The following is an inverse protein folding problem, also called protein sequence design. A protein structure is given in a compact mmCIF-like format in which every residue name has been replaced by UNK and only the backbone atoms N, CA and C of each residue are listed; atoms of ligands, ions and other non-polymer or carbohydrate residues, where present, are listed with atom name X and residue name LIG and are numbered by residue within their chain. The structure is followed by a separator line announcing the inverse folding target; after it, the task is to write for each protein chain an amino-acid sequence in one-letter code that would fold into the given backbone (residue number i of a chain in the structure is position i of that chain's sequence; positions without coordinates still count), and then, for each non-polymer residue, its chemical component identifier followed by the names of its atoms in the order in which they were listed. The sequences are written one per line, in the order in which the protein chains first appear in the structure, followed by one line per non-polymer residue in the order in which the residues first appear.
data_IF_463974651293
#
_entry.id   IF_463974651293
#
_cell.length_a   1.000
_cell.length_b   1.000
_cell.length_c   1.000
_cell.angle_alpha   90.00
_cell.angle_beta   90.00
_cell.angle_gamma   90.00
#
_symmetry.space_group_name_H-M   'P 1'
#
loop_
_entity.id
_entity.type
_entity.pdbx_description
1 polymer ?
#
# COMPACT_ATOMS: atom_id res chain seq x y z
N UNK A 1 -22.10 3.81 18.28
CA UNK A 1 -22.27 4.42 17.06
C UNK A 1 -22.13 3.73 15.93
N UNK A 2 -21.04 3.39 15.02
CA UNK A 2 -21.30 2.56 13.84
C UNK A 2 -21.72 0.85 14.31
N UNK A 3 -21.86 0.78 15.44
CA UNK A 3 -22.73 -1.10 16.06
C UNK A 3 -24.22 -0.68 16.17
N UNK A 4 -24.73 0.60 16.25
CA UNK A 4 -25.82 1.04 16.26
C UNK A 4 -27.13 0.78 14.59
N UNK A 5 -26.11 0.71 13.65
CA UNK A 5 -26.61 0.46 12.33
C UNK A 5 -27.27 -0.36 12.40
N UNK A 6 -27.24 -1.88 13.49
CA UNK A 6 -27.84 -3.47 13.00
C UNK A 6 -28.68 -3.10 14.48
N UNK A 7 -29.84 -4.04 14.51
CA UNK A 7 -30.83 -4.51 15.80
C UNK A 7 -29.68 -5.36 15.86
N UNK A 8 -30.46 -6.25 16.88
CA UNK A 8 -30.29 -7.01 18.10
C UNK A 8 -30.14 -8.66 17.11
N UNK A 9 -31.20 -8.80 16.19
CA UNK A 9 -31.34 -9.72 15.47
C UNK A 9 -30.26 -9.36 13.94
N UNK A 10 -29.42 -8.33 13.69
CA UNK A 10 -28.79 -8.43 12.62
C UNK A 10 -29.29 -7.67 11.21
N UNK A 11 -30.43 -7.00 11.77
CA UNK A 11 -31.51 -6.25 10.38
C UNK A 11 -30.63 -4.90 10.55
N UNK A 12 -30.63 -4.04 9.55
CA UNK A 12 -30.58 -2.87 9.19
C UNK A 12 -31.41 -1.93 10.19
N UNK A 13 -30.98 -1.16 11.14
CA UNK A 13 -32.03 -0.24 11.88
C UNK A 13 -31.91 0.92 11.46
N UNK A 14 -30.22 1.64 11.26
CA UNK A 14 -30.66 3.16 11.43
C UNK A 14 -28.96 3.42 10.62
N UNK A 15 -28.91 3.57 9.20
CA UNK A 15 -27.57 4.23 8.32
C UNK A 15 -27.17 4.91 8.83
N UNK A 16 -27.88 6.22 9.12
CA UNK A 16 -27.26 7.33 9.66
C UNK A 16 -26.68 7.58 11.01
N UNK A 17 -26.62 6.38 11.83
CA UNK A 17 -25.56 5.76 12.78
C UNK A 17 -24.09 6.09 12.35
N UNK A 18 -23.71 5.41 10.70
CA UNK A 18 -22.30 5.53 10.28
C UNK A 18 -21.96 7.03 10.03
N UNK A 19 -22.92 7.75 9.69
CA UNK A 19 -22.40 9.24 9.35
C UNK A 19 -22.21 10.28 10.72
N UNK A 20 -22.69 9.78 12.22
CA UNK A 20 -22.82 9.78 13.03
C UNK A 20 -21.56 9.59 13.70
N UNK A 21 -21.07 8.17 13.28
CA UNK A 21 -19.57 7.53 13.68
C UNK A 21 -18.81 8.21 12.95
N UNK A 22 -18.98 8.42 11.70
CA UNK A 22 -17.92 9.39 10.75
C UNK A 22 -16.98 10.54 11.33
N UNK A 23 -18.49 11.59 11.44
CA UNK A 23 -18.02 12.50 12.16
C UNK A 23 -17.47 12.68 13.63
N UNK A 24 -17.80 11.68 14.62
CA UNK A 24 -17.06 11.50 15.89
C UNK A 24 -15.50 11.12 15.50
N UNK A 25 -15.83 10.47 14.54
CA UNK A 25 -14.40 10.05 14.69
C UNK A 25 -13.25 10.96 14.11
N UNK A 26 -13.75 11.86 12.84
CA UNK A 26 -13.34 13.09 12.60
C UNK A 26 -12.65 13.73 13.54
N UNK A 27 -13.59 14.21 14.25
CA UNK A 27 -13.97 14.88 14.94
C UNK A 27 -12.69 15.07 16.11
N UNK A 28 -13.14 13.88 16.82
CA UNK A 28 -12.59 13.33 18.29
C UNK A 28 -11.16 12.67 17.95
N UNK A 29 -10.84 11.88 16.75
CA UNK A 29 -10.06 11.01 16.77
C UNK A 29 -8.89 11.52 15.81
N UNK A 30 -9.22 11.90 14.63
CA UNK A 30 -7.89 12.48 13.27
C UNK A 30 -7.90 13.83 13.50
N UNK A 31 -8.87 14.46 13.79
CA UNK A 31 -8.65 16.20 14.07
C UNK A 31 -8.09 16.80 15.14
N UNK A 32 -7.74 16.11 16.39
CA UNK A 32 -6.71 16.09 17.63
C UNK A 32 -5.57 15.59 17.12
N UNK A 33 -5.37 14.80 16.31
CA UNK A 33 -4.07 13.73 16.09
C UNK A 33 -3.14 14.38 14.90
N UNK A 34 -4.08 15.37 14.06
CA UNK A 34 -3.79 15.51 12.61
C UNK A 34 -2.67 17.01 12.84
N UNK A 35 -1.38 16.70 12.72
CA UNK A 35 0.20 17.55 12.92
C UNK A 35 -0.57 19.10 11.63
N UNK A 36 -0.38 19.75 12.17
CA UNK A 36 -0.63 21.55 11.57
C UNK A 36 0.71 22.22 11.50
N UNK A 37 0.47 23.16 10.19
CA UNK A 37 1.47 23.40 9.77
C UNK A 37 1.15 25.06 9.21
N UNK A 38 1.87 26.02 9.58
CA UNK A 38 1.50 26.94 8.92
C UNK A 38 0.70 27.47 7.39
N UNK A 39 2.06 26.46 7.04
CA UNK A 39 2.18 26.63 5.10
C UNK A 39 2.58 25.19 4.95
N UNK A 40 1.86 25.38 3.42
CA UNK A 40 2.46 23.63 2.85
C UNK A 40 3.78 23.50 2.57
N UNK A 41 4.97 24.69 2.25
CA UNK A 41 6.06 24.71 2.34
C UNK A 41 6.98 24.23 3.54
N UNK A 42 5.89 24.54 4.88
CA UNK A 42 6.94 24.19 6.25
C UNK A 42 6.37 23.12 6.33
N UNK A 43 5.40 22.70 5.83
CA UNK A 43 4.62 21.19 5.77
C UNK A 43 5.74 20.55 5.39
N UNK A 44 6.02 20.13 3.66
CA UNK A 44 6.73 19.52 2.68
C UNK A 44 8.23 19.83 3.33
N UNK A 45 9.06 20.86 3.84
CA UNK A 45 10.47 20.69 4.21
C UNK A 45 10.39 19.88 5.46
N UNK A 46 9.33 20.07 6.66
CA UNK A 46 9.48 19.29 7.82
C UNK A 46 9.77 17.64 7.25
N UNK A 47 8.30 17.38 6.28
CA UNK A 47 8.62 15.62 5.96
C UNK A 47 10.05 15.25 5.36
N UNK A 48 10.42 16.14 4.47
CA UNK A 48 11.49 16.22 3.81
C UNK A 48 13.37 15.93 4.72
N UNK A 49 13.08 16.81 5.46
CA UNK A 49 14.06 17.05 6.64
C UNK A 49 14.03 16.23 7.82
N UNK A 50 12.67 16.14 7.86
CA UNK A 50 12.94 14.19 8.85
C UNK A 50 12.72 13.13 8.34
N UNK A 51 13.13 12.99 7.39
CA UNK A 51 13.28 11.70 6.39
C UNK A 51 11.86 10.95 5.99
N UNK A 52 10.82 11.85 6.19
CA UNK A 52 9.27 10.99 5.73
C UNK A 52 9.09 11.00 4.77
N UNK A 53 9.31 12.26 3.54
CA UNK A 53 9.29 11.87 2.36
C UNK A 53 10.73 11.91 1.77
N UNK A 54 10.86 11.45 0.24
CA UNK A 54 12.30 11.87 -0.21
C UNK A 54 12.02 13.18 -0.94
N UNK A 55 13.04 13.29 -1.22
CA UNK A 55 13.05 14.75 -2.23
C UNK A 55 13.33 15.20 -3.62
N UNK A 56 13.51 13.96 -4.19
CA UNK A 56 13.77 13.64 -5.70
C UNK A 56 12.70 14.14 -6.41
N UNK A 57 11.46 13.39 -6.16
CA UNK A 57 10.17 13.53 -7.22
C UNK A 57 9.64 15.16 -6.71
N UNK A 58 9.81 15.99 -5.62
CA UNK A 58 9.56 17.15 -5.65
C UNK A 58 10.56 18.08 -6.45
N UNK A 59 11.55 18.04 -5.85
CA UNK A 59 12.82 19.01 -6.95
C UNK A 59 12.35 18.79 -8.20
N UNK A 60 11.51 18.05 -8.90
CA UNK A 60 11.09 18.45 -11.02
C UNK A 60 10.17 19.38 -10.64
N UNK A 61 9.74 19.73 -9.98
CA UNK A 61 8.43 21.06 -9.80
C UNK A 61 9.00 21.93 -9.27
N UNK A 62 8.39 23.34 -9.70
CA UNK A 62 8.45 24.43 -8.88
C UNK A 62 7.30 24.83 -7.47
N UNK A 63 7.59 25.52 -6.59
CA UNK A 63 6.82 25.74 -5.55
C UNK A 63 5.50 26.01 -5.69
N UNK A 64 5.21 27.10 -7.00
CA UNK A 64 3.92 27.56 -7.04
C UNK A 64 2.82 26.00 -8.45
N UNK A 65 3.85 25.30 -8.68
CA UNK A 65 3.07 23.65 -9.22
C UNK A 65 2.83 22.98 -8.53
N UNK A 66 3.60 22.67 -7.40
CA UNK A 66 2.92 21.95 -5.89
C UNK A 66 2.09 22.46 -5.68
N UNK A 67 2.04 23.65 -5.42
CA UNK A 67 1.13 24.58 -4.46
C UNK A 67 -0.10 24.01 -4.98
N UNK A 68 -0.44 24.57 -6.53
CA UNK A 68 -1.26 24.47 -7.51
C UNK A 68 -2.26 22.69 -7.62
N UNK A 69 -1.18 21.74 -7.40
CA UNK A 69 -1.24 20.65 -7.32
C UNK A 69 -2.32 20.30 -5.88
N UNK A 70 -1.86 20.90 -4.69
CA UNK A 70 -2.61 20.68 -3.47
C UNK A 70 -3.72 21.20 -3.67
N UNK A 71 -3.86 22.92 -4.25
CA UNK A 71 -5.18 23.40 -4.14
C UNK A 71 -6.02 22.55 -4.86
N UNK A 72 -5.76 22.04 -6.46
CA UNK A 72 -6.83 21.36 -6.86
C UNK A 72 -7.56 20.27 -6.30
N UNK A 73 -6.93 19.44 -5.29
CA UNK A 73 -7.17 18.07 -3.91
C UNK A 73 -8.08 19.12 -2.78
N UNK A 74 -7.68 20.25 -2.20
CA UNK A 74 -8.24 20.83 -1.40
C UNK A 74 -9.52 21.41 -1.54
N UNK A 75 -9.74 21.94 -3.10
CA UNK A 75 -11.00 22.77 -3.57
C UNK A 75 -11.90 21.92 -3.74
N UNK A 76 -11.27 20.73 -3.72
CA UNK A 76 -12.65 19.58 -3.90
C UNK A 76 -13.14 19.29 -2.37
N UNK A 77 -14.24 19.71 -2.32
CA UNK A 77 -15.09 19.67 -1.16
C UNK A 77 -15.30 17.87 -0.87
N UNK A 78 -14.39 17.13 -0.94
CA UNK A 78 -14.32 15.30 -0.82
C UNK A 78 -14.56 15.62 0.68
N UNK A 79 -15.78 14.12 0.74
CA UNK A 79 -15.90 14.05 2.31
C UNK A 79 -15.63 12.42 2.26
N UNK A 80 -15.40 11.68 2.86
CA UNK A 80 -15.78 10.03 3.17
C UNK A 80 -17.14 10.11 3.38
N UNK A 81 -17.56 8.94 2.55
CA UNK A 81 -19.30 8.65 2.78
C UNK A 81 -19.42 7.67 3.83
N UNK A 82 -18.03 6.86 4.40
CA UNK A 82 -18.63 5.42 5.09
C UNK A 82 -17.76 6.13 6.70
N UNK A 83 -18.12 5.78 7.75
CA UNK A 83 -17.04 5.39 8.80
C UNK A 83 -15.93 4.60 8.70
N UNK A 84 -16.20 3.64 8.17
CA UNK A 84 -15.10 2.45 7.74
C UNK A 84 -13.83 3.20 6.69
N UNK A 85 -14.52 3.37 5.63
CA UNK A 85 -13.63 4.48 4.87
C UNK A 85 -12.80 5.26 5.52
N UNK A 86 -12.55 6.13 6.25
CA UNK A 86 -12.29 7.35 6.91
C UNK A 86 -11.45 6.37 7.85
N UNK A 87 -11.73 5.58 8.45
CA UNK A 87 -10.91 4.87 9.79
C UNK A 87 -9.84 3.83 8.85
N UNK A 88 -10.43 3.33 7.72
CA UNK A 88 -9.23 2.49 6.62
C UNK A 88 -8.35 3.08 6.56
N UNK A 89 -8.22 4.70 5.65
CA UNK A 89 -7.66 5.20 5.22
C UNK A 89 -6.47 6.11 6.08
N UNK A 90 -7.26 6.32 7.38
CA UNK A 90 -6.45 6.87 8.82
C UNK A 90 -5.46 6.08 9.35
N UNK A 91 -5.72 4.76 9.25
CA UNK A 91 -5.55 3.25 10.14
C UNK A 91 -4.48 3.17 9.29
N UNK A 92 -4.47 2.83 7.91
CA UNK A 92 -3.75 2.39 7.13
C UNK A 92 -3.06 2.83 5.84
N UNK A 93 -3.17 4.33 5.37
CA UNK A 93 -3.09 4.75 4.64
C UNK A 93 -1.96 5.83 4.97
N UNK A 94 -2.55 6.89 5.73
CA UNK A 94 -2.51 8.25 5.99
C UNK A 94 -0.87 8.28 6.85
N UNK A 95 0.35 8.90 6.30
CA UNK A 95 1.50 8.86 7.17
C UNK A 95 1.06 9.37 8.83
N UNK A 96 1.65 8.60 9.38
CA UNK A 96 1.93 8.65 10.83
C UNK A 96 3.75 9.64 11.16
N UNK A 97 3.75 9.86 12.34
CA UNK A 97 4.97 10.51 13.26
C UNK A 97 5.38 9.00 13.49
N UNK A 98 6.84 8.51 13.89
CA UNK A 98 7.43 7.44 14.06
C UNK A 98 7.13 6.39 15.30
N UNK A 99 6.36 7.70 15.91
CA UNK A 99 5.82 7.22 17.36
C UNK A 99 4.40 6.58 17.29
N UNK A 100 3.44 6.37 16.09
CA UNK A 100 2.35 6.40 15.73
C UNK A 100 1.28 7.54 16.54
N UNK A 101 2.03 8.61 17.05
CA UNK A 101 0.78 9.72 17.78
C UNK A 101 0.01 10.32 16.89
N UNK A 102 0.35 10.98 15.77
CA UNK A 102 0.33 11.67 15.23
C UNK A 102 0.15 11.29 13.48
N UNK A 103 -1.07 12.20 12.87
CA UNK A 103 -1.12 11.92 11.40
C UNK A 103 -0.86 12.96 11.11
N UNK A 104 0.23 12.85 9.86
CA UNK A 104 1.38 13.80 8.85
C UNK A 104 0.17 14.27 7.69
N UNK A 105 -0.78 13.66 7.58
CA UNK A 105 -1.36 13.37 6.06
C UNK A 105 -2.60 13.52 6.28
N UNK A 106 -3.71 13.94 5.47
CA UNK A 106 -4.95 13.82 5.18
C UNK A 106 -5.04 13.06 3.49
N UNK A 107 -6.22 12.49 3.33
CA UNK A 107 -6.29 11.78 2.07
C UNK A 107 -6.13 13.12 0.77
N UNK A 108 -5.96 13.91 1.04
CA UNK A 108 -5.89 15.17 -0.28
C UNK A 108 -4.40 15.20 -0.39
N UNK A 109 -3.92 15.34 0.88
CA UNK A 109 -2.07 15.06 0.76
C UNK A 109 -1.68 13.93 0.18
N UNK A 110 -2.36 12.44 0.50
CA UNK A 110 -1.63 11.29 0.16
C UNK A 110 -1.99 11.10 -1.55
N UNK A 111 -3.35 11.49 -1.91
CA UNK A 111 -3.46 11.78 -3.31
C UNK A 111 -2.41 12.66 -4.24
N UNK A 112 -2.18 14.03 -3.75
CA UNK A 112 -1.43 14.97 -4.22
C UNK A 112 -0.13 14.61 -4.38
N UNK A 113 0.68 14.18 -3.48
CA UNK A 113 2.21 13.52 -3.49
C UNK A 113 1.93 11.78 -4.18
N UNK A 114 0.69 11.06 -4.83
CA UNK A 114 0.94 10.40 -5.72
C UNK A 114 1.12 11.03 -7.09
N UNK A 115 -0.34 11.92 -7.52
CA UNK A 115 0.01 12.79 -8.56
C UNK A 115 1.19 13.08 -8.95
N UNK A 116 1.72 14.08 -7.94
CA UNK A 116 3.68 14.46 -8.39
C UNK A 116 4.25 13.64 -8.55
N UNK A 117 4.44 12.84 -7.75
CA UNK A 117 5.11 11.18 -8.01
C UNK A 117 5.20 10.64 -9.21
N UNK A 118 4.21 10.28 -9.28
CA UNK A 118 3.59 9.26 -10.87
C UNK A 118 3.58 10.33 -11.91
N UNK A 119 3.44 11.71 -12.02
CA UNK A 119 3.77 12.42 -13.50
C UNK A 119 5.29 12.96 -13.33
N UNK A 120 5.99 12.47 -12.52
CA UNK A 120 7.41 12.24 -13.18
C UNK A 120 7.90 14.40 -13.12
N UNK A 121 7.31 15.14 -13.36
CA UNK A 121 8.07 16.53 -13.61
C UNK A 121 6.88 17.17 -14.35
N UNK A 122 5.81 16.37 -15.28
CA UNK A 122 4.84 17.24 -15.93
C UNK A 122 4.19 17.31 -15.29
N UNK A 123 3.72 18.71 -14.80
CA UNK A 123 2.71 19.66 -14.41
C UNK A 123 1.41 19.46 -14.86
N UNK A 124 0.84 19.45 -16.27
CA UNK A 124 -0.06 18.89 -16.98
C UNK A 124 -0.77 17.02 -16.29
N UNK A 125 -0.26 16.59 -16.89
CA UNK A 125 -0.54 14.94 -16.28
C UNK A 125 -0.50 15.05 -15.19
N UNK A 126 0.51 15.87 -14.20
CA UNK A 126 0.15 15.50 -12.67
C UNK A 126 -1.54 16.46 -12.10
N UNK A 127 -1.86 17.91 -12.97
CA UNK A 127 -3.13 17.96 -12.88
C UNK A 127 -4.03 17.31 -13.50
N UNK A 128 -4.28 16.22 -14.46
CA UNK A 128 -5.34 15.11 -14.72
C UNK A 128 -5.04 14.28 -13.58
N UNK A 129 -4.09 14.09 -12.99
CA UNK A 129 -3.96 12.43 -12.19
C UNK A 129 -4.79 12.81 -10.62
N UNK A 130 -4.64 14.05 -10.34
CA UNK A 130 -4.55 14.67 -8.84
C UNK A 130 -6.26 14.97 -9.46
N UNK A 131 -6.68 15.39 -10.64
CA UNK A 131 -8.40 15.37 -10.70
C UNK A 131 -9.37 13.84 -10.81
N UNK A 132 -8.28 13.02 -11.09
CA UNK A 132 -9.10 11.95 -11.19
C UNK A 132 -9.11 10.91 -10.04
N UNK A 133 -7.93 11.10 -9.46
CA UNK A 133 -7.99 10.99 -7.53
C UNK A 133 -8.89 11.31 -6.99
N UNK A 134 -8.71 12.42 -7.02
CA UNK A 134 -9.45 13.31 -5.92
C UNK A 134 -11.08 12.87 -6.04
N UNK A 135 -11.47 12.98 -7.55
CA UNK A 135 -12.80 12.58 -7.96
C UNK A 135 -13.26 10.98 -7.46
N UNK A 136 -12.44 9.98 -7.62
CA UNK A 136 -11.66 8.62 -7.07
C UNK A 136 -12.38 7.98 -8.42
N UNK A 137 -12.33 8.84 -9.82
CA UNK A 137 -12.56 8.29 -11.01
C UNK A 137 -11.40 6.99 -11.21
N UNK A 138 -10.12 6.98 -10.60
CA UNK A 138 -9.25 6.27 -10.72
C UNK A 138 -8.45 5.64 -8.79
N UNK A 139 -7.92 4.75 -8.58
CA UNK A 139 -7.69 4.20 -7.58
C UNK A 139 -6.56 3.61 -7.81
N UNK A 140 -5.23 4.06 -7.44
CA UNK A 140 -3.77 2.97 -7.81
C UNK A 140 -3.81 2.25 -6.62
N UNK A 141 -3.19 0.47 -7.11
CA UNK A 141 -3.08 -0.37 -6.13
C UNK A 141 -2.62 -0.04 -4.55
N UNK A 142 -3.25 -0.55 -3.64
CA UNK A 142 -2.76 -0.09 -2.24
C UNK A 142 -0.70 0.18 -2.13
N UNK A 143 -0.07 -0.89 -2.85
CA UNK A 143 1.12 -1.24 -2.73
C UNK A 143 1.76 0.66 -3.13
N UNK A 144 1.29 1.29 -4.51
CA UNK A 144 1.41 2.45 -5.12
C UNK A 144 0.68 3.53 -4.14
N UNK A 145 -0.35 3.64 -3.95
CA UNK A 145 -1.13 4.50 -2.58
C UNK A 145 0.06 4.46 -1.93
N UNK A 146 0.16 3.75 -1.09
CA UNK A 146 1.00 3.95 0.34
C UNK A 146 2.15 3.72 0.52
N UNK A 147 3.25 3.89 -0.85
CA UNK A 147 4.39 3.81 -0.64
C UNK A 147 4.61 4.94 -1.41
N UNK A 148 4.00 5.81 -2.34
CA UNK A 148 4.47 6.49 -3.14
C UNK A 148 5.32 7.81 -2.75
N UNK A 149 6.11 8.13 -2.72
CA UNK A 149 6.45 9.67 -2.02
C UNK A 149 6.84 9.58 -0.81
N UNK A 150 7.08 8.61 0.10
CA UNK A 150 7.60 8.24 1.13
C UNK A 150 9.63 7.78 1.12
N UNK A 151 10.11 8.39 2.37
CA UNK A 151 11.22 7.67 2.38
C UNK A 151 11.90 6.50 2.10
N UNK A 152 11.09 6.23 3.79
CA UNK A 152 11.31 4.67 4.00
C UNK A 152 9.73 3.88 3.28
N UNK A 153 10.26 3.64 2.46
CA UNK A 153 8.81 2.54 1.90
C UNK A 153 9.00 1.72 0.91
N UNK A 154 8.29 -0.03 1.21
CA UNK A 154 8.27 -1.25 0.21
C UNK A 154 8.32 -0.66 -1.37
N UNK A 155 7.83 -1.43 -1.74
CA UNK A 155 7.94 -1.43 -3.75
C UNK A 155 6.14 -1.21 -3.54
N UNK A 156 6.42 -0.69 -5.40
CA UNK A 156 5.38 -0.44 -5.88
C UNK A 156 4.52 -2.01 -6.12
N UNK A 157 5.02 -2.71 -6.36
CA UNK A 157 4.78 -3.85 -7.05
C UNK A 157 5.10 -4.71 -6.06
N UNK A 158 3.48 -5.66 -5.77
CA UNK A 158 3.85 -6.88 -4.87
C UNK A 158 3.25 -7.95 -5.47
N UNK A 159 2.86 -8.36 -6.43
CA UNK A 159 2.48 -9.65 -6.78
C UNK A 159 3.51 -10.60 -8.05
N UNK A 160 3.65 -10.91 -8.00
CA UNK A 160 4.85 -12.00 -8.66
C UNK A 160 4.29 -13.46 -9.22
N UNK A 161 4.68 -13.70 -10.02
CA UNK A 161 4.66 -15.16 -10.80
C UNK A 161 5.93 -15.73 -11.18
N UNK A 162 6.47 -16.64 -11.05
CA UNK A 162 7.77 -17.23 -11.02
C UNK A 162 7.72 -18.48 -11.36
N UNK A 163 8.20 -19.29 -12.24
CA UNK A 163 8.19 -20.79 -13.50
C UNK A 163 9.45 -21.70 -12.16
N UNK A 164 8.99 -23.08 -12.07
CA UNK A 164 9.72 -23.68 -11.97
C UNK A 164 10.19 -24.73 -12.76
N UNK A 165 11.65 -24.66 -13.31
CA UNK A 165 12.30 -25.98 -13.99
C UNK A 165 12.91 -27.46 -13.68
N UNK A 166 12.36 -28.16 -13.84
CA UNK A 166 13.12 -29.49 -13.19
C UNK A 166 14.51 -29.52 -13.23
N UNK A 167 14.56 -28.84 -12.29
CA UNK A 167 16.38 -28.96 -11.46
C UNK A 167 16.29 -29.00 -10.38
N UNK A 168 17.34 -29.08 -8.90
CA UNK A 168 17.56 -28.79 -7.84
C UNK A 168 17.77 -27.54 -8.14
N UNK A 169 18.69 -27.19 -8.67
CA UNK A 169 19.05 -25.78 -9.29
C UNK A 169 18.23 -24.48 -9.53
N UNK A 170 17.33 -24.97 -9.96
CA UNK A 170 15.77 -24.23 -10.17
C UNK A 170 14.90 -24.09 -8.63
N UNK A 171 14.49 -25.56 -8.47
CA UNK A 171 14.26 -25.29 -7.15
C UNK A 171 14.75 -24.45 -5.79
N UNK A 172 15.94 -24.16 -5.89
CA UNK A 172 16.93 -23.28 -4.81
C UNK A 172 16.53 -21.96 -5.42
N UNK A 173 17.10 -21.90 -6.54
CA UNK A 173 16.86 -20.51 -6.96
C UNK A 173 15.48 -19.51 -6.74
N UNK A 174 14.32 -20.78 -7.22
CA UNK A 174 12.91 -20.13 -6.80
C UNK A 174 12.72 -19.84 -5.48
N UNK A 175 13.23 -20.75 -4.30
CA UNK A 175 13.30 -20.30 -3.35
C UNK A 175 13.60 -19.41 -2.77
N UNK A 176 14.99 -18.78 -2.92
CA UNK A 176 15.78 -17.86 -2.59
C UNK A 176 14.96 -16.68 -3.24
N UNK A 177 14.42 -16.27 -4.91
CA UNK A 177 13.93 -15.87 -4.57
C UNK A 177 12.29 -15.11 -4.32
N UNK A 178 11.17 -16.40 -3.75
CA UNK A 178 10.62 -16.51 -3.55
C UNK A 178 10.81 -15.88 -1.84
N UNK A 179 11.97 -16.03 -1.23
CA UNK A 179 11.93 -15.28 0.53
C UNK A 179 12.47 -13.80 -0.04
N UNK A 180 12.79 -13.57 -1.08
CA UNK A 180 13.61 -12.10 -1.10
C UNK A 180 12.18 -11.06 -1.51
N UNK A 181 11.35 -11.83 -2.06
CA UNK A 181 10.07 -11.11 -2.59
C UNK A 181 9.12 -11.36 -1.48
N UNK A 182 9.37 -12.29 -0.44
CA UNK A 182 8.04 -11.96 0.24
C UNK A 182 8.57 -11.13 1.77
N UNK A 183 10.18 -11.03 1.64
CA UNK A 183 10.34 -9.76 2.71
C UNK A 183 10.79 -8.97 2.24
N UNK A 184 10.21 -8.60 1.13
CA UNK A 184 9.48 -7.07 0.23
C UNK A 184 8.09 -7.00 0.50
N UNK A 185 7.21 -7.92 1.02
CA UNK A 185 6.20 -7.55 1.13
C UNK A 185 4.91 -8.15 -0.30
N UNK A 186 6.14 -8.74 -1.19
CA UNK A 186 5.35 -9.29 -2.27
C UNK A 186 4.68 -10.73 -2.26
N UNK A 187 3.17 -10.97 -2.87
CA UNK A 187 2.76 -12.04 -3.07
C UNK A 187 3.30 -13.16 -4.13
N UNK A 188 3.88 -14.25 -4.28
CA UNK A 188 4.47 -15.04 -5.12
C UNK A 188 3.65 -16.18 -4.96
N UNK A 189 3.32 -16.29 -6.69
CA UNK A 189 2.90 -17.63 -7.07
C UNK A 189 3.90 -18.45 -7.69
N UNK A 190 3.87 -19.78 -8.36
CA UNK A 190 4.99 -19.75 -8.54
C UNK A 190 4.23 -21.59 -9.21
N UNK A 191 4.71 -21.02 -10.87
CA UNK A 191 4.23 -22.20 -11.27
C UNK A 191 5.19 -23.77 -11.34
N UNK A 192 4.58 -24.69 -10.84
CA UNK A 192 5.55 -26.41 -10.55
C UNK A 192 5.01 -27.46 -11.65
N UNK A 193 4.43 -27.14 -12.78
CA UNK A 193 3.93 -27.88 -13.60
C UNK A 193 5.02 -28.79 -13.94
N UNK A 194 6.18 -28.05 -13.98
CA UNK A 194 7.45 -28.57 -14.95
C UNK A 194 8.17 -29.61 -14.19
N UNK A 195 7.89 -29.30 -12.25
CA UNK A 195 8.62 -30.65 -12.25
C UNK A 195 8.39 -32.16 -11.99
N UNK A 196 9.09 -32.60 -11.89
CA UNK A 196 8.93 -34.41 -12.28
C UNK A 196 8.24 -34.79 -11.20
N UNK A 197 7.24 -35.78 -11.50
CA UNK A 197 6.20 -36.32 -10.57
C UNK A 197 7.17 -37.69 -9.32
N UNK A 198 5.95 -38.04 -8.51
CA UNK A 198 6.48 -38.47 -7.33
C UNK A 198 6.86 -40.13 -8.03
N UNK A 199 8.05 -40.56 -7.40
CA UNK A 199 8.27 -41.83 -7.77
C UNK A 199 9.44 -41.75 -9.47
N UNK A 200 9.02 -40.95 -9.85
CA UNK A 200 9.89 -40.51 -11.04
C UNK A 200 12.02 -41.00 -11.50
N UNK A 201 12.31 -40.97 -12.45
CA UNK A 201 13.34 -41.39 -12.21
C UNK A 201 14.60 -40.21 -11.70
N UNK A 202 15.67 -40.03 -11.12
CA UNK A 202 16.79 -39.11 -11.22
C UNK A 202 17.85 -39.88 -11.47
N UNK A 203 18.60 -39.68 -12.63
CA UNK A 203 20.05 -40.10 -13.01
C UNK A 203 19.63 -41.60 -12.96
N UNK A 204 18.64 -42.17 -13.60
CA UNK A 204 18.52 -43.45 -14.18
C UNK A 204 18.16 -44.54 -12.95
N UNK A 205 17.99 -43.87 -11.80
CA UNK A 205 17.18 -44.63 -10.92
C UNK A 205 16.04 -44.26 -10.05
N UNK A 206 15.02 -45.66 -10.18
CA UNK A 206 13.84 -45.25 -10.18
C UNK A 206 13.43 -45.47 -8.52
N UNK A 207 11.96 -44.35 -8.86
CA UNK A 207 11.74 -44.50 -7.50
C UNK A 207 11.48 -43.69 -6.44
N UNK A 208 12.68 -42.80 -7.03
CA UNK A 208 13.31 -41.48 -5.79
C UNK A 208 13.03 -40.13 -6.06
N UNK A 209 12.29 -39.93 -6.79
CA UNK A 209 11.90 -38.42 -6.87
C UNK A 209 10.99 -38.26 -5.56
N UNK A 210 10.63 -37.42 -5.05
CA UNK A 210 10.13 -37.04 -4.01
C UNK A 210 8.84 -36.03 -4.74
N UNK A 211 8.44 -35.59 -5.64
CA UNK A 211 7.44 -34.84 -6.52
C UNK A 211 7.60 -33.33 -5.77
N UNK A 212 6.25 -33.25 -6.50
CA UNK A 212 6.16 -31.37 -6.13
C UNK A 212 5.92 -31.05 -4.50
N UNK A 213 4.99 -32.22 -3.79
CA UNK A 213 4.79 -31.95 -2.73
C UNK A 213 5.92 -31.54 -1.62
N UNK A 214 6.89 -32.27 -1.80
CA UNK A 214 8.44 -32.13 -1.00
C UNK A 214 8.77 -30.73 -1.58
N UNK A 215 8.92 -30.00 -2.84
CA UNK A 215 9.29 -28.81 -2.93
C UNK A 215 8.11 -27.68 -2.51
N UNK A 216 6.69 -28.00 -2.24
CA UNK A 216 5.45 -26.84 -1.60
C UNK A 216 6.15 -27.02 -0.22
N UNK A 217 6.81 -28.36 -0.15
CA UNK A 217 6.83 -28.04 1.68
C UNK A 217 8.11 -27.26 2.03
N UNK A 218 9.16 -27.13 1.42
CA UNK A 218 10.32 -26.53 1.42
C UNK A 218 9.73 -24.62 1.03
N UNK A 219 8.86 -24.78 0.41
CA UNK A 219 8.34 -22.73 0.17
C UNK A 219 7.58 -22.59 1.07
N UNK A 220 6.86 -23.61 1.88
CA UNK A 220 5.55 -23.39 3.05
C UNK A 220 6.71 -22.63 3.85
N UNK A 221 7.90 -23.71 4.29
CA UNK A 221 9.03 -22.91 5.77
C UNK A 221 9.18 -21.36 5.25
N UNK A 222 10.11 -21.55 3.49
CA UNK A 222 10.60 -20.01 3.85
C UNK A 222 9.56 -19.08 3.69
N UNK A 223 8.15 -19.30 2.82
CA UNK A 223 7.40 -18.09 3.11
C UNK A 223 6.73 -17.49 4.81
N UNK A 224 6.58 -18.48 5.60
CA UNK A 224 6.71 -18.48 6.92
C UNK A 224 7.94 -18.26 7.58
N UNK A 225 9.25 -17.80 7.45
CA UNK A 225 10.21 -17.41 8.21
C UNK A 225 10.23 -16.15 7.46
N UNK A 226 9.94 -15.73 5.75
CA UNK A 226 10.16 -14.83 5.59
C UNK A 226 9.08 -13.70 5.43
N UNK A 227 8.25 -13.12 6.49
CA UNK A 227 7.55 -12.29 7.15
C UNK A 227 7.80 -10.83 6.60
N UNK A 228 6.82 -9.88 6.42
CA UNK A 228 7.14 -8.52 5.67
C UNK A 228 7.53 -7.79 6.69
N UNK A 229 7.63 -7.69 7.88
CA UNK A 229 7.85 -7.37 8.64
C UNK A 229 8.70 -7.81 10.24
N UNK A 230 8.83 -8.98 10.38
CA UNK A 230 8.64 -9.69 11.88
C UNK A 230 7.00 -9.87 12.35
#
# INVERSE_FOLDING_TARGET
LNNQIIDEKGNIKDLDKDQEALISFLSNEVKPKLKRFDTLKEKLNFLQTNEYYETTFLSKYNDDQIKTIYQIAYQKKFRFSTFMGAFKFYHDYALKTRDKKFYLETYKDRLSVNALYHAQGNFEIAKGLIKSLINQDFTPATPTLLNTGKKHRGEFVSCFLLEASDSLNDIARINEFSTQLSKIGGGVSINITNLRAKGESIKGIKGVCKGVVGVCKLLDHSFRYADQMG
#
